data_IF_330111848083
#
_entry.id   IF_330111848083
#
_cell.length_a   1.000
_cell.length_b   1.000
_cell.length_c   1.000
_cell.angle_alpha   90.00
_cell.angle_beta   90.00
_cell.angle_gamma   90.00
#
_symmetry.space_group_name_H-M   'P 1'
#
loop_
_entity.id
_entity.type
_entity.pdbx_description
1 polymer ?
#
# COMPACT_ATOMS: atom_id res chain seq x y z
N UNK A 1 -42.12 15.72 -0.01
CA UNK A 1 -41.44 14.16 0.02
C UNK A 1 -39.96 14.89 0.33
N UNK A 2 -39.52 14.60 1.08
CA UNK A 2 -38.06 15.14 1.28
C UNK A 2 -36.88 14.59 0.56
N UNK A 3 -36.05 16.16 -0.31
CA UNK A 3 -35.01 15.70 -0.91
C UNK A 3 -33.89 15.03 -0.12
N UNK A 4 -33.74 13.47 0.04
CA UNK A 4 -32.69 13.32 1.34
C UNK A 4 -31.65 12.28 -0.22
N UNK A 5 -31.52 12.67 -1.09
CA UNK A 5 -30.53 12.04 -1.93
C UNK A 5 -29.16 13.03 -2.08
N UNK A 6 -28.88 13.72 -1.00
CA UNK A 6 -28.02 14.89 -1.08
C UNK A 6 -26.71 14.33 -0.06
N UNK A 7 -26.72 13.07 0.05
CA UNK A 7 -25.92 12.73 1.44
C UNK A 7 -24.70 11.42 0.81
N UNK A 8 -23.55 11.75 0.80
CA UNK A 8 -22.52 11.32 0.19
C UNK A 8 -22.68 10.31 -1.52
N UNK A 9 -22.40 11.63 -2.06
CA UNK A 9 -21.50 11.10 -3.54
C UNK A 9 -20.30 10.63 -3.11
N UNK A 10 -19.88 9.33 -2.68
CA UNK A 10 -18.73 9.13 -2.08
C UNK A 10 -17.72 10.08 -3.04
N UNK A 11 -16.75 10.59 -2.19
CA UNK A 11 -15.78 11.38 -2.84
C UNK A 11 -14.57 10.63 -3.91
N UNK A 12 -14.93 11.23 -5.13
CA UNK A 12 -14.97 10.43 -6.22
C UNK A 12 -13.83 8.58 -6.13
N UNK A 13 -14.56 7.73 -6.50
CA UNK A 13 -13.74 6.91 -6.04
C UNK A 13 -11.87 6.92 -6.06
N UNK A 14 -11.45 6.78 -4.99
CA UNK A 14 -9.91 7.23 -4.88
C UNK A 14 -9.19 6.21 -5.37
N UNK A 15 -8.72 5.91 -6.57
CA UNK A 15 -7.78 4.92 -7.20
C UNK A 15 -7.04 4.67 -6.49
N UNK A 16 -6.24 4.69 -5.85
CA UNK A 16 -4.96 4.14 -4.71
C UNK A 16 -6.09 3.11 -3.60
N UNK A 17 -6.65 3.73 -3.13
CA UNK A 17 -8.06 3.03 -2.03
C UNK A 17 -8.15 2.07 -2.50
N UNK A 18 -8.72 1.56 -3.86
CA UNK A 18 -9.09 0.29 -4.62
C UNK A 18 -7.68 -0.50 -4.61
N UNK A 19 -6.59 0.13 -4.66
CA UNK A 19 -5.61 -0.76 -4.41
C UNK A 19 -4.97 -1.52 -3.35
N UNK A 20 -5.61 -1.29 -1.92
CA UNK A 20 -5.07 -1.59 -0.81
C UNK A 20 -5.64 -3.21 -0.24
N UNK A 21 -5.94 -3.42 -0.67
CA UNK A 21 -7.04 -4.65 -0.47
C UNK A 21 -6.57 -6.16 -1.33
N UNK A 22 -6.13 -5.75 -2.87
CA UNK A 22 -5.41 -6.57 -3.61
C UNK A 22 -4.24 -6.56 -3.04
N UNK A 23 -3.43 -5.36 -2.70
CA UNK A 23 -1.82 -5.78 -2.02
C UNK A 23 -1.75 -6.20 -1.36
N UNK A 24 -2.55 -6.51 -0.10
CA UNK A 24 -2.94 -6.77 0.98
C UNK A 24 -2.88 -8.81 0.75
N UNK A 25 -4.22 -8.78 0.05
CA UNK A 25 -3.88 -10.14 -0.55
C UNK A 25 -2.92 -10.84 -1.73
N UNK A 26 -2.13 -9.98 -2.07
CA UNK A 26 -0.95 -10.49 -2.41
C UNK A 26 -0.14 -11.03 -1.70
N UNK A 27 0.11 -10.51 -0.99
CA UNK A 27 0.92 -10.43 0.92
C UNK A 27 1.03 -11.38 1.10
N UNK A 28 -0.73 -11.74 1.78
CA UNK A 28 -0.91 -12.95 2.01
C UNK A 28 -1.00 -13.89 1.40
N UNK A 29 -0.90 -14.35 -0.32
CA UNK A 29 -0.44 -15.17 -0.64
C UNK A 29 0.92 -16.01 -1.29
N UNK A 30 1.75 -14.56 -0.89
CA UNK A 30 3.25 -15.04 -0.75
C UNK A 30 3.42 -15.62 0.70
N UNK A 31 2.52 -15.60 1.59
CA UNK A 31 2.84 -16.24 2.85
C UNK A 31 3.41 -15.15 3.65
N UNK A 32 3.43 -13.91 3.59
CA UNK A 32 3.98 -12.58 4.24
C UNK A 32 3.63 -12.34 5.40
N UNK A 33 1.96 -12.55 5.08
CA UNK A 33 1.00 -11.99 5.82
C UNK A 33 0.27 -12.88 6.51
N UNK A 34 0.39 -13.24 8.35
CA UNK A 34 -0.54 -14.31 8.49
C UNK A 34 -1.31 -13.54 9.22
N UNK A 35 -2.77 -13.80 9.74
CA UNK A 35 -4.04 -13.06 10.46
C UNK A 35 -4.13 -11.21 10.26
N UNK A 36 -4.47 -10.78 11.41
CA UNK A 36 -5.19 -9.31 10.98
C UNK A 36 -4.21 -8.19 10.71
N UNK A 37 -4.31 -7.09 9.96
CA UNK A 37 -3.32 -6.37 9.56
C UNK A 37 -3.08 -5.56 11.51
N UNK A 38 -1.89 -5.24 11.75
CA UNK A 38 -1.47 -4.50 13.30
C UNK A 38 -1.10 -3.31 12.94
N UNK A 39 -0.76 -2.61 13.96
CA UNK A 39 -0.39 -1.66 14.08
C UNK A 39 0.79 -1.75 12.94
N UNK A 40 1.09 -0.03 12.36
CA UNK A 40 2.78 -0.07 11.93
C UNK A 40 3.22 -0.13 12.78
N UNK A 41 4.79 -1.17 12.84
CA UNK A 41 6.09 -0.97 13.17
C UNK A 41 6.56 0.16 12.60
N UNK A 42 7.42 0.73 14.04
CA UNK A 42 8.38 2.01 14.00
C UNK A 42 9.39 1.40 13.40
N UNK A 43 10.17 1.77 12.41
CA UNK A 43 11.48 2.03 11.38
C UNK A 43 12.16 3.24 11.33
N UNK A 44 13.47 3.67 11.83
CA UNK A 44 14.04 4.74 11.72
C UNK A 44 15.36 4.58 10.40
N UNK A 45 14.98 3.91 9.54
CA UNK A 45 16.08 3.63 8.25
C UNK A 45 14.68 3.74 7.28
N UNK A 46 14.88 4.41 5.63
CA UNK A 46 13.73 4.22 5.23
C UNK A 46 14.02 2.72 4.45
N UNK A 47 12.32 2.50 4.27
CA UNK A 47 12.44 0.59 4.27
C UNK A 47 12.81 -0.30 4.99
N UNK A 48 13.29 0.12 6.20
CA UNK A 48 13.51 -0.69 7.16
C UNK A 48 15.17 -1.22 6.89
N UNK A 49 15.64 -1.06 5.92
CA UNK A 49 16.78 -1.24 5.96
C UNK A 49 18.05 -1.22 7.31
N UNK A 50 18.94 -2.73 7.14
CA UNK A 50 19.28 -2.94 8.33
C UNK A 50 18.96 -3.16 9.76
N UNK A 51 17.47 -3.48 9.89
CA UNK A 51 16.54 -3.53 10.35
C UNK A 51 15.67 -4.53 10.43
N UNK A 52 15.07 -5.04 9.19
CA UNK A 52 14.42 -6.04 8.73
C UNK A 52 14.58 -6.18 7.22
N UNK A 53 13.88 -8.07 6.99
CA UNK A 53 13.52 -8.42 5.70
C UNK A 53 12.68 -7.27 5.05
N UNK A 54 12.73 -6.92 3.91
CA UNK A 54 11.79 -6.29 3.01
C UNK A 54 10.66 -6.42 2.90
N UNK A 55 10.40 -7.63 2.83
CA UNK A 55 9.15 -8.58 3.23
C UNK A 55 8.16 -8.50 4.27
N UNK A 56 9.19 -8.21 5.51
CA UNK A 56 8.79 -7.86 6.87
C UNK A 56 8.37 -6.55 6.98
N UNK A 57 9.11 -5.69 6.41
CA UNK A 57 9.05 -4.01 6.13
C UNK A 57 7.83 -4.08 5.41
N UNK A 58 7.30 -5.13 3.89
CA UNK A 58 5.99 -4.59 3.62
C UNK A 58 4.85 -5.12 4.37
N UNK A 59 5.03 -6.02 5.45
CA UNK A 59 3.69 -6.17 5.98
C UNK A 59 3.75 -5.79 7.15
N UNK A 60 4.45 -5.86 7.60
CA UNK A 60 4.79 -4.98 9.67
C UNK A 60 4.54 -3.17 9.55
N UNK A 61 4.96 -2.61 8.12
CA UNK A 61 5.54 -1.28 8.53
C UNK A 61 4.29 -0.65 6.65
N UNK A 62 4.94 -0.99 6.08
CA UNK A 62 4.06 -0.67 4.78
C UNK A 62 2.62 -0.60 5.01
N UNK A 63 2.00 -1.52 5.12
CA UNK A 63 0.56 -2.37 4.98
C UNK A 63 -0.46 -1.29 5.69
N UNK A 64 0.28 -1.90 7.16
CA UNK A 64 -0.57 -1.19 8.31
C UNK A 64 -0.75 0.63 7.62
N UNK A 65 0.30 1.71 7.16
CA UNK A 65 0.35 2.63 7.28
C UNK A 65 -0.33 2.86 5.51
N UNK A 66 -0.30 1.93 4.98
CA UNK A 66 -1.12 2.10 3.63
C UNK A 66 -2.59 2.05 3.58
N UNK A 67 -3.37 1.20 4.71
CA UNK A 67 -4.16 1.47 6.05
C UNK A 67 -4.75 2.63 6.12
N UNK A 68 -3.93 2.70 6.98
CA UNK A 68 -4.14 4.43 7.30
C UNK A 68 -4.11 5.57 6.26
N UNK A 69 -3.19 5.82 5.81
CA UNK A 69 -3.10 6.54 4.90
C UNK A 69 -4.98 6.42 3.62
N UNK A 70 -5.05 5.56 3.85
CA UNK A 70 -6.52 5.08 2.47
C UNK A 70 -7.58 5.20 3.65
N UNK A 71 -7.80 5.10 5.14
CA UNK A 71 -8.97 5.64 6.38
C UNK A 71 -9.04 7.08 6.17
N UNK A 72 -7.52 7.54 6.47
CA UNK A 72 -7.56 8.99 6.56
C UNK A 72 -7.60 10.10 5.45
N UNK A 73 -7.88 9.31 4.32
CA UNK A 73 -7.40 10.12 3.00
C UNK A 73 -6.18 10.90 2.63
N UNK A 74 -5.25 10.58 3.46
CA UNK A 74 -3.67 11.33 3.43
C UNK A 74 -2.49 10.34 3.03
N UNK A 75 -2.51 10.70 1.61
CA UNK A 75 -1.78 10.34 0.73
C UNK A 75 -0.16 10.75 1.03
N UNK A 76 0.97 9.94 0.46
CA UNK A 76 2.18 10.84 1.15
C UNK A 76 2.21 11.51 -0.45
N UNK A 77 2.90 12.40 -0.46
CA UNK A 77 3.45 13.42 -1.55
C UNK A 77 4.01 12.74 -2.93
N UNK A 78 5.05 11.73 -2.19
CA UNK A 78 5.72 11.15 -3.49
C UNK A 78 5.98 9.28 -2.59
N UNK A 79 5.94 8.58 -3.74
CA UNK A 79 5.93 7.12 -3.64
C UNK A 79 6.73 6.68 -4.40
N UNK A 80 7.69 5.42 -3.41
CA UNK A 80 9.15 5.20 -4.53
C UNK A 80 8.93 3.38 -4.12
N UNK A 81 7.70 2.81 -2.97
CA UNK A 81 7.99 1.39 -2.85
C UNK A 81 8.06 0.24 -3.95
N UNK A 82 7.72 0.83 -5.07
CA UNK A 82 7.64 -0.17 -6.52
C UNK A 82 9.31 0.07 -6.64
N UNK A 83 9.91 0.72 -6.71
CA UNK A 83 11.34 0.79 -6.67
C UNK A 83 12.19 -0.36 -6.09
N UNK A 84 12.24 0.27 -4.64
CA UNK A 84 12.09 -0.74 -3.60
C UNK A 84 11.94 -2.65 -3.91
N UNK A 85 10.99 -2.52 -4.08
CA UNK A 85 9.95 -4.07 -4.21
C UNK A 85 11.05 -4.77 -5.52
N UNK A 86 11.12 -3.91 -6.53
CA UNK A 86 12.12 -4.75 -7.31
C UNK A 86 13.29 -4.80 -7.49
N UNK A 87 13.82 -3.95 -6.81
CA UNK A 87 15.44 -4.16 -5.67
C UNK A 87 15.77 -5.66 -5.11
N UNK A 88 14.01 -5.33 -4.31
CA UNK A 88 14.78 -6.58 -3.42
C UNK A 88 14.11 -7.94 -3.80
N UNK A 89 13.07 -7.65 -4.79
CA UNK A 89 12.33 -8.83 -4.70
C UNK A 89 11.56 -9.64 -6.08
N UNK A 90 12.84 -8.99 -7.06
CA UNK A 90 12.80 -9.30 -8.92
C UNK A 90 13.50 -10.54 -8.50
N UNK A 91 13.01 -11.62 -9.22
CA UNK A 91 13.15 -12.79 -9.82
C UNK A 91 12.95 -13.99 -8.51
N UNK A 92 12.19 -13.50 -7.47
CA UNK A 92 11.17 -14.05 -6.91
C UNK A 92 9.53 -14.96 -7.63
N UNK A 93 9.76 -15.88 -7.13
CA UNK A 93 8.33 -16.68 -7.59
C UNK A 93 7.49 -16.19 -7.34
N UNK A 94 6.18 -16.22 -7.85
CA UNK A 94 4.83 -15.28 -7.40
C UNK A 94 4.83 -13.96 -7.23
N UNK A 95 5.93 -13.38 -7.12
CA UNK A 95 5.88 -11.42 -6.22
C UNK A 95 5.47 -10.48 -7.98
N UNK A 96 4.88 -10.88 -8.80
CA UNK A 96 4.84 -10.34 -10.26
C UNK A 96 3.52 -9.89 -10.02
N UNK A 97 2.11 -9.77 -9.56
CA UNK A 97 1.39 -9.09 -9.24
C UNK A 97 1.42 -8.40 -8.17
N UNK A 98 2.02 -8.44 -6.75
CA UNK A 98 2.52 -7.65 -6.00
C UNK A 98 3.60 -6.12 -6.73
N UNK A 99 4.22 -6.44 -7.19
CA UNK A 99 5.23 -5.72 -7.93
C UNK A 99 4.12 -4.70 -8.77
N UNK A 100 3.71 -5.17 -9.68
CA UNK A 100 2.87 -4.25 -10.61
C UNK A 100 1.56 -3.85 -9.99
N UNK A 101 1.02 -4.03 -8.77
CA UNK A 101 -0.13 -3.24 -7.81
C UNK A 101 0.94 -2.08 -7.23
N UNK A 102 2.35 -2.54 -6.72
CA UNK A 102 2.98 -1.52 -5.95
C UNK A 102 3.19 -0.44 -6.87
N UNK A 103 3.70 -0.33 -8.40
CA UNK A 103 4.07 0.21 -9.66
C UNK A 103 3.01 1.24 -9.43
N UNK A 104 1.31 0.51 -9.97
CA UNK A 104 -0.06 1.05 -10.30
C UNK A 104 -0.18 2.15 -9.28
N UNK A 105 0.05 1.61 -7.81
CA UNK A 105 0.06 3.02 -6.16
C UNK A 105 1.06 4.19 -6.78
N UNK A 106 1.99 3.74 -6.74
CA UNK A 106 3.85 4.66 -6.92
C UNK A 106 2.79 5.76 -8.00
N UNK A 107 2.59 5.26 -9.00
CA UNK A 107 1.87 5.63 -10.70
C UNK A 107 1.21 6.86 -9.83
N UNK A 108 0.25 6.19 -9.13
CA UNK A 108 -0.88 6.94 -8.59
C UNK A 108 -0.66 8.13 -7.80
N UNK A 109 -0.25 7.59 -6.57
CA UNK A 109 0.40 9.12 -5.93
C UNK A 109 1.18 9.95 -6.43
N UNK A 110 2.08 9.74 -7.38
CA UNK A 110 2.85 10.59 -8.09
C UNK A 110 2.43 11.28 -9.36
N UNK A 111 1.83 11.19 -9.56
CA UNK A 111 0.77 11.76 -10.65
C UNK A 111 -0.16 12.90 -10.53
N UNK A 112 -0.66 12.66 -8.92
CA UNK A 112 -1.51 13.86 -8.48
C UNK A 112 -0.66 14.64 -7.69
N UNK A 113 0.87 14.62 -7.41
CA UNK A 113 1.46 15.86 -6.94
C UNK A 113 1.76 16.44 -7.82
N UNK A 114 0.99 17.19 -9.17
CA UNK A 114 1.88 17.72 -10.15
C UNK A 114 0.91 19.23 -10.03
#
# INVERSE_FOLDING_TARGET
>A
MGWRDALCRPRADDPRAALVEPIEQALRALGWLEGPVGAPRAVDSPFGIDEMPFEHWLAQVFLPRLHEACAGGQWPPRSQVAVAAYRNLDGQPGVGPLLRLLSQLDELINTRGG
#
